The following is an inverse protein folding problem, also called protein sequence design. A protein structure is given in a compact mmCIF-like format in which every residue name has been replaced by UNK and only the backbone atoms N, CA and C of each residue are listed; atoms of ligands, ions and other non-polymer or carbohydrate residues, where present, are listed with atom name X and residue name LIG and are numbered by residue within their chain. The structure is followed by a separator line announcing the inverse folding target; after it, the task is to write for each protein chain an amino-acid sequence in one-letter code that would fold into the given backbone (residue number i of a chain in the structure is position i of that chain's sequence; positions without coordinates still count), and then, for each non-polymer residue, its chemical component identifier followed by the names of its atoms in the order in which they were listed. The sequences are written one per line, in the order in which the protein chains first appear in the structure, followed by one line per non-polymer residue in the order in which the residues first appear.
data_IF_532701621394
#
_entry.id   IF_532701621394
#
_cell.length_a   1.000
_cell.length_b   1.000
_cell.length_c   1.000
_cell.angle_alpha   90.00
_cell.angle_beta   90.00
_cell.angle_gamma   90.00
#
_symmetry.space_group_name_H-M   'P 1'
#
loop_
_entity.id
_entity.type
_entity.pdbx_description
1 polymer ?
#
# COMPACT_ATOMS: atom_id res chain seq x y z
N UNK A 1 -42.29 -41.70 -5.79
CA UNK A 1 -40.95 -40.94 -5.99
C UNK A 1 -40.58 -40.08 -5.25
N UNK A 2 -40.07 -39.99 -4.09
CA UNK A 2 -39.73 -38.76 -3.17
C UNK A 2 -38.35 -38.17 -4.21
N UNK A 3 -38.81 -36.97 -4.44
CA UNK A 3 -37.25 -36.54 -4.53
C UNK A 3 -36.78 -35.58 -3.55
N UNK A 4 -36.02 -36.05 -2.97
CA UNK A 4 -34.95 -35.44 -1.71
C UNK A 4 -34.31 -34.05 -2.93
N UNK A 5 -34.56 -33.08 -2.49
CA UNK A 5 -33.95 -32.12 -3.03
C UNK A 5 -32.76 -31.36 -1.79
N UNK A 6 -31.55 -32.15 -2.43
CA UNK A 6 -29.86 -31.53 -1.18
C UNK A 6 -29.93 -30.48 -1.50
N UNK A 7 -30.31 -29.35 -0.71
CA UNK A 7 -29.90 -28.29 -0.92
C UNK A 7 -28.64 -27.86 0.02
N UNK A 8 -27.09 -27.55 -0.81
CA UNK A 8 -25.89 -27.54 -0.63
C UNK A 8 -25.97 -26.19 -0.27
N UNK A 9 -25.98 -26.14 1.31
CA UNK A 9 -25.84 -24.69 1.46
C UNK A 9 -24.29 -24.02 1.52
N UNK A 10 -23.77 -23.64 0.81
CA UNK A 10 -22.83 -22.91 0.24
C UNK A 10 -22.36 -21.70 1.36
N UNK A 11 -21.57 -22.49 2.24
CA UNK A 11 -21.00 -21.30 3.55
C UNK A 11 -19.95 -19.98 3.06
N UNK A 12 -20.21 -19.32 2.25
CA UNK A 12 -19.03 -18.03 1.35
C UNK A 12 -18.87 -17.37 3.02
N UNK A 13 -18.00 -18.24 3.43
CA UNK A 13 -17.49 -16.98 4.56
C UNK A 13 -16.37 -16.13 3.75
N UNK A 14 -16.81 -15.06 4.22
CA UNK A 14 -16.09 -13.58 3.65
C UNK A 14 -14.63 -13.81 4.11
N UNK A 15 -13.88 -14.01 3.09
CA UNK A 15 -12.17 -14.40 3.51
C UNK A 15 -11.83 -13.05 4.11
N UNK A 16 -10.97 -13.20 5.17
CA UNK A 16 -10.60 -12.72 5.72
C UNK A 16 -9.24 -11.69 5.60
N UNK A 17 -9.55 -10.41 5.14
CA UNK A 17 -8.09 -10.00 4.62
C UNK A 17 -7.04 -10.15 5.33
N UNK A 18 -5.48 -10.08 4.49
CA UNK A 18 -4.66 -10.77 4.88
C UNK A 18 -3.62 -9.43 4.50
N UNK A 19 -2.39 -8.88 4.97
CA UNK A 19 -1.41 -8.29 3.93
C UNK A 19 -0.78 -8.56 2.99
N UNK A 20 -1.16 -9.78 2.82
CA UNK A 20 -0.49 -10.51 0.99
C UNK A 20 -1.57 -9.46 0.09
N UNK A 21 -2.92 -9.03 0.61
CA UNK A 21 -3.80 -8.27 -0.12
C UNK A 21 -3.75 -7.08 -0.63
N UNK A 22 -2.58 -6.50 -0.05
CA UNK A 22 -2.18 -5.22 0.06
C UNK A 22 -0.73 -5.14 -0.33
N UNK A 23 0.14 -6.47 -0.76
CA UNK A 23 1.35 -6.23 -1.22
C UNK A 23 1.30 -5.59 -3.09
N UNK A 24 -0.23 -5.59 -3.57
CA UNK A 24 -0.39 -5.25 -5.06
C UNK A 24 -1.41 -4.26 -4.86
N UNK A 25 -1.74 -3.37 -5.64
CA UNK A 25 -3.02 -2.70 -5.93
C UNK A 25 -2.61 -1.21 -5.80
N UNK A 26 -3.99 -0.37 -6.21
CA UNK A 26 -3.47 1.56 -6.21
C UNK A 26 -4.35 1.80 -4.77
N UNK A 27 -3.67 2.97 -4.41
CA UNK A 27 -4.06 3.20 -2.70
C UNK A 27 -4.07 5.17 -3.16
N UNK A 28 -4.08 5.41 -1.63
CA UNK A 28 -4.71 6.68 -1.92
C UNK A 28 -4.49 6.97 -0.28
N UNK A 29 -3.54 8.45 0.51
CA UNK A 29 -4.05 8.16 1.91
C UNK A 29 -5.24 9.11 2.28
N UNK A 30 -5.39 8.51 3.12
CA UNK A 30 -6.90 9.08 3.69
C UNK A 30 -7.13 10.44 4.18
N UNK A 31 -5.58 11.48 4.88
CA UNK A 31 -5.37 12.02 5.68
C UNK A 31 -5.13 13.88 4.56
N UNK A 32 -6.10 14.43 4.57
CA UNK A 32 -6.23 15.35 4.11
C UNK A 32 -5.02 16.06 3.32
N UNK A 33 -3.92 15.91 4.12
CA UNK A 33 -2.70 16.67 3.65
C UNK A 33 -1.78 15.88 2.51
N UNK A 34 -2.38 14.63 2.13
CA UNK A 34 -1.63 13.33 0.99
C UNK A 34 -2.58 12.92 0.85
N UNK A 35 -4.04 12.80 0.52
CA UNK A 35 -5.22 12.20 -0.30
C UNK A 35 -4.92 12.61 -1.67
N UNK A 36 -4.07 13.86 -2.31
CA UNK A 36 -3.63 14.25 -3.02
C UNK A 36 -3.05 12.74 -4.06
N UNK A 37 -2.10 12.64 -3.21
CA UNK A 37 -0.92 11.12 -3.59
C UNK A 37 -1.50 10.23 -3.84
N UNK A 38 -1.16 9.50 -5.05
CA UNK A 38 -1.73 8.09 -5.72
C UNK A 38 -0.99 7.55 -5.52
N UNK A 39 -1.11 5.95 -5.08
CA UNK A 39 0.22 5.10 -5.38
C UNK A 39 -0.23 3.76 -5.79
N UNK A 40 0.79 3.47 -6.74
CA UNK A 40 0.46 2.53 -7.80
C UNK A 40 1.45 1.38 -6.91
N UNK A 41 1.43 0.40 -6.96
CA UNK A 41 2.16 -0.97 -5.90
C UNK A 41 1.75 -2.44 -6.78
N UNK A 42 2.95 -2.71 -7.10
CA UNK A 42 3.26 -4.51 -7.61
C UNK A 42 3.61 -4.57 -6.45
N UNK A 43 4.16 -6.17 -6.43
CA UNK A 43 4.39 -7.14 -5.47
C UNK A 43 6.52 -6.47 -5.46
N UNK A 44 7.31 -5.35 -6.07
CA UNK A 44 8.61 -5.12 -6.20
C UNK A 44 8.20 -4.03 -6.27
N UNK A 45 7.86 -3.58 -6.64
CA UNK A 45 7.43 -2.15 -6.96
C UNK A 45 6.48 -1.02 -6.69
N UNK A 46 6.86 0.85 -6.10
CA UNK A 46 6.35 1.07 -6.18
C UNK A 46 6.47 2.48 -6.50
N UNK A 47 5.06 3.32 -6.98
CA UNK A 47 5.06 4.23 -7.84
C UNK A 47 4.38 5.33 -7.04
N UNK A 48 4.96 6.87 -6.32
CA UNK A 48 3.40 7.45 -6.03
C UNK A 48 3.78 8.53 -6.79
N UNK A 49 1.91 9.16 -7.07
CA UNK A 49 1.98 10.38 -8.48
C UNK A 49 1.65 11.28 -7.29
N UNK A 50 1.98 12.67 -7.42
CA UNK A 50 1.31 13.90 -6.46
C UNK A 50 0.75 14.07 -7.61
N UNK A 51 -1.15 14.33 -7.29
CA UNK A 51 -1.52 14.84 -8.48
C UNK A 51 -1.65 16.32 -8.98
N UNK A 52 -1.23 17.38 -7.95
CA UNK A 52 -1.09 18.58 -7.93
C UNK A 52 0.44 19.13 -8.15
N UNK A 53 1.10 18.50 -8.31
CA UNK A 53 2.66 19.18 -8.28
C UNK A 53 2.92 18.28 -9.76
N UNK A 54 2.50 16.94 -9.96
CA UNK A 54 3.07 16.10 -11.01
C UNK A 54 4.30 15.26 -10.89
N UNK A 55 4.55 15.04 -9.52
CA UNK A 55 5.84 14.43 -8.79
C UNK A 55 5.73 13.23 -8.82
N UNK A 56 6.34 12.09 -9.44
CA UNK A 56 6.05 10.99 -9.23
C UNK A 56 7.83 10.80 -8.49
N UNK A 57 7.65 9.76 -7.28
CA UNK A 57 8.17 8.69 -6.46
C UNK A 57 8.59 7.69 -6.66
N UNK A 58 9.73 7.16 -7.55
CA UNK A 58 9.70 5.35 -8.07
C UNK A 58 10.42 4.95 -6.72
N UNK A 59 10.04 3.80 -6.43
CA UNK A 59 10.60 3.08 -5.65
C UNK A 59 10.60 1.65 -5.19
N UNK A 60 11.49 1.18 -5.27
CA UNK A 60 11.88 -0.53 -4.71
C UNK A 60 11.71 -0.98 -3.77
N UNK A 61 10.28 -2.38 -3.94
CA UNK A 61 9.43 -3.15 -2.52
C UNK A 61 10.89 -4.01 -2.40
N UNK A 62 11.51 -4.14 -0.66
CA UNK A 62 11.67 -5.79 -0.72
C UNK A 62 10.59 -5.93 0.59
N UNK A 63 9.77 -7.34 0.38
CA UNK A 63 9.05 -8.04 1.93
C UNK A 63 10.05 -8.62 2.31
N UNK A 64 9.95 -8.28 3.95
CA UNK A 64 10.73 -8.52 4.69
C UNK A 64 9.65 -10.08 5.47
N UNK A 65 8.48 -9.51 5.38
CA UNK A 65 7.67 -10.67 6.15
C UNK A 65 6.16 -9.90 5.28
N UNK A 66 5.26 -11.09 5.79
CA UNK A 66 3.80 -10.89 5.30
C UNK A 66 3.43 -8.90 5.32
N UNK A 67 3.96 -8.76 6.23
CA UNK A 67 3.16 -7.05 6.88
C UNK A 67 4.05 -6.16 6.63
N UNK A 68 5.65 -6.54 6.38
CA UNK A 68 6.66 -5.69 6.88
C UNK A 68 7.55 -5.66 5.41
N UNK A 69 7.77 -4.33 4.80
CA UNK A 69 8.66 -4.38 3.50
C UNK A 69 9.38 -3.25 3.60
N UNK A 70 10.77 -3.04 3.31
CA UNK A 70 11.45 -1.94 2.85
C UNK A 70 11.18 -1.17 1.61
N UNK A 71 11.42 0.25 1.70
CA UNK A 71 11.14 0.83 0.47
C UNK A 71 12.27 1.42 0.46
N UNK A 72 12.90 1.38 -1.03
CA UNK A 72 14.23 1.92 -1.37
C UNK A 72 13.82 3.15 -2.27
N UNK A 73 14.21 4.75 -2.36
CA UNK A 73 14.01 5.63 -3.44
C UNK A 73 15.09 4.89 -4.75
N UNK A 74 14.17 5.13 -6.04
CA UNK A 74 15.27 4.74 -7.24
C UNK A 74 15.01 6.19 -7.65
N UNK A 75 14.41 6.37 -8.38
CA UNK A 75 14.12 7.65 -8.67
C UNK A 75 13.04 8.60 -8.62
N UNK A 76 12.96 9.95 -8.63
CA UNK A 76 11.99 11.14 -8.58
C UNK A 76 11.80 11.73 -10.10
N UNK A 77 10.86 11.60 -10.85
CA UNK A 77 9.98 11.98 -12.22
C UNK A 77 9.38 13.49 -11.40
N UNK A 78 9.85 14.21 -12.46
CA UNK A 78 9.46 15.78 -12.63
C UNK A 78 9.42 16.41 -11.06
N UNK A 79 10.41 16.17 -10.15
CA UNK A 79 10.80 16.93 -8.92
C UNK A 79 12.21 17.88 -9.05
N UNK A 80 12.14 18.70 -8.62
CA UNK A 80 13.14 19.53 -8.77
C UNK A 80 14.56 18.61 -7.96
N UNK A 81 15.52 19.11 -8.57
CA UNK A 81 17.11 18.03 -8.12
C UNK A 81 17.79 17.94 -6.97
N UNK A 82 17.34 18.82 -5.58
CA UNK A 82 17.11 18.64 -4.34
C UNK A 82 16.92 16.76 -4.07
N UNK A 83 15.35 16.35 -4.85
CA UNK A 83 14.74 15.16 -4.42
C UNK A 83 15.85 14.25 -4.92
N UNK A 84 17.17 14.24 -5.57
CA UNK A 84 18.07 13.39 -6.02
C UNK A 84 18.79 13.08 -4.59
N UNK A 85 18.88 13.70 -4.03
CA UNK A 85 19.75 13.55 -2.53
C UNK A 85 18.61 12.43 -1.80
N UNK A 86 17.37 12.36 -2.12
CA UNK A 86 16.98 11.18 -1.55
C UNK A 86 16.92 9.30 -2.04
N UNK A 87 17.33 9.47 -3.64
CA UNK A 87 17.69 8.57 -3.80
C UNK A 87 18.78 7.98 -3.06
N UNK A 88 18.46 6.30 -2.67
CA UNK A 88 19.00 5.21 -2.05
C UNK A 88 19.07 5.41 -0.60
N UNK A 89 17.74 6.07 -0.41
CA UNK A 89 17.20 6.16 1.27
C UNK A 89 15.92 4.83 0.80
N UNK A 90 16.29 4.43 2.15
CA UNK A 90 15.53 3.22 2.84
C UNK A 90 14.48 3.66 3.77
N UNK A 91 13.13 3.34 3.58
CA UNK A 91 12.31 3.25 4.90
C UNK A 91 11.40 1.94 5.19
N UNK A 92 11.55 1.46 5.95
CA UNK A 92 10.89 0.42 6.87
C UNK A 92 9.48 0.79 6.89
N UNK A 93 8.18 0.43 6.11
CA UNK A 93 6.96 0.37 6.55
C UNK A 93 6.50 -1.73 6.94
N UNK A 94 5.39 -1.16 7.89
CA UNK A 94 4.59 -2.31 8.36
C UNK A 94 3.13 -1.98 8.69
N UNK A 95 2.57 -3.16 8.36
CA UNK A 95 1.05 -2.88 8.64
C UNK A 95 0.66 -3.56 9.53
N UNK A 96 -0.20 -2.64 10.00
CA UNK A 96 -0.21 -2.42 11.87
C UNK A 96 -2.00 -2.99 11.83
N UNK A 97 -2.35 -2.62 10.85
CA UNK A 97 -3.79 -2.77 11.17
C UNK A 97 -4.60 -2.64 9.99
N UNK A 98 -6.11 -3.52 9.54
CA UNK A 98 -6.42 -3.89 8.52
C UNK A 98 -7.79 -3.75 8.44
N UNK A 99 -8.49 -2.94 7.73
CA UNK A 99 -9.99 -2.49 7.55
C UNK A 99 -10.65 -2.95 5.92
N UNK A 100 -11.71 -2.97 5.50
CA UNK A 100 -12.38 -3.60 4.60
C UNK A 100 -12.15 -2.66 3.06
N UNK A 101 -11.13 -1.69 3.27
CA UNK A 101 -10.77 -1.28 1.89
C UNK A 101 -9.89 -0.46 2.38
N UNK A 102 -9.20 -0.55 3.63
CA UNK A 102 -7.98 0.19 4.18
C UNK A 102 -7.24 -0.38 4.88
N UNK A 103 -6.03 0.12 5.66
CA UNK A 103 -5.10 -0.35 6.16
C UNK A 103 -4.29 0.70 6.65
N UNK A 104 -3.56 0.60 8.30
CA UNK A 104 -2.64 1.16 8.71
C UNK A 104 -1.47 0.85 8.36
N UNK A 105 -0.04 1.41 7.81
CA UNK A 105 0.95 1.10 7.91
C UNK A 105 1.68 2.23 9.03
N UNK A 106 2.22 1.20 10.08
CA UNK A 106 3.75 2.17 10.90
C UNK A 106 5.10 2.47 9.80
N UNK A 107 5.49 3.91 9.73
CA UNK A 107 6.58 3.98 9.10
C UNK A 107 7.63 4.55 10.04
N UNK A 108 8.95 3.81 9.76
CA UNK A 108 9.78 4.21 10.79
C UNK A 108 10.98 4.55 10.00
N UNK A 109 11.51 6.03 10.05
CA UNK A 109 12.79 6.64 9.96
C UNK A 109 13.83 6.31 10.72
N UNK A 110 15.06 7.03 10.91
CA UNK A 110 16.03 7.17 11.88
C UNK A 110 15.32 7.88 13.31
N UNK A 111 14.78 8.68 13.45
CA UNK A 111 14.57 9.82 13.90
C UNK A 111 12.74 9.58 14.09
N UNK A 112 11.88 9.17 13.72
CA UNK A 112 10.70 9.30 13.79
C UNK A 112 9.18 7.98 13.31
N UNK A 113 8.41 7.79 13.74
CA UNK A 113 7.51 6.44 13.40
C UNK A 113 5.91 7.72 13.38
N UNK A 114 6.02 7.31 12.14
CA UNK A 114 4.18 7.87 11.97
C UNK A 114 3.60 6.85 11.73
N UNK A 115 2.08 7.01 11.52
CA UNK A 115 1.25 6.17 11.34
C UNK A 115 0.13 6.60 10.09
N UNK A 116 -0.05 6.42 8.81
CA UNK A 116 -0.77 6.47 7.62
C UNK A 116 -1.59 5.26 7.67
N UNK A 117 -2.72 6.04 7.28
CA UNK A 117 -3.39 4.98 6.28
C UNK A 117 -4.26 5.39 5.25
N UNK A 118 -4.00 4.07 5.08
CA UNK A 118 -3.91 3.88 3.37
C UNK A 118 -5.39 3.22 3.04
N UNK A 119 -5.90 3.61 1.88
CA UNK A 119 -7.18 3.35 0.82
C UNK A 119 -7.22 2.20 -0.07
N UNK A 120 -7.22 1.13 -0.28
CA UNK A 120 -7.57 0.50 -1.80
C UNK A 120 -8.07 1.32 -2.52
N UNK A 121 -8.15 1.41 -3.42
CA UNK A 121 -8.96 2.14 -4.62
C UNK A 121 -9.16 0.71 -5.93
N UNK A 122 -10.82 0.70 -6.01
CA UNK A 122 -10.90 -0.12 -7.32
C UNK A 122 -11.15 0.32 -8.55
N UNK A 123 -10.28 0.21 -9.25
CA UNK A 123 -10.11 0.90 -10.43
C UNK A 123 -11.80 0.33 -11.83
#
# INVERSE_FOLDING_TARGET
MYISILLLVISCTPEKQTCSDFRTGTFEYTAPESNHIRIIRTENTQVEINSETKIEAHTSIEWVSDCKYILTYEEFKNAPEEFNDMVGQKISAEIVEIGKDRYTCQVKTKNASDLMELKLIKE
#
